data_IF_178570475201
#
_entry.id   IF_178570475201
#
_cell.length_a   1.000
_cell.length_b   1.000
_cell.length_c   1.000
_cell.angle_alpha   90.00
_cell.angle_beta   90.00
_cell.angle_gamma   90.00
#
_symmetry.space_group_name_H-M   'P 1'
#
loop_
_entity.id
_entity.type
_entity.pdbx_description
1 polymer ?
#
# COMPACT_ATOMS: atom_id res chain seq x y z
N UNK A 1 15.21 -14.20 -20.90
CA UNK A 1 14.52 -14.88 -20.14
C UNK A 1 13.18 -14.61 -19.94
N UNK A 2 12.52 -16.04 -19.72
CA UNK A 2 11.20 -15.80 -19.68
C UNK A 2 10.35 -14.79 -19.25
N UNK A 3 9.42 -14.10 -19.57
CA UNK A 3 8.98 -13.16 -18.55
C UNK A 3 7.94 -13.76 -17.29
N UNK A 4 7.75 -13.57 -16.22
CA UNK A 4 6.67 -14.28 -15.51
C UNK A 4 5.47 -14.47 -16.07
N UNK A 5 4.85 -15.96 -16.03
CA UNK A 5 3.72 -15.54 -16.22
C UNK A 5 3.01 -15.59 -15.34
N UNK A 6 1.94 -14.52 -15.01
CA UNK A 6 0.63 -14.71 -14.28
C UNK A 6 -0.13 -15.38 -14.97
N UNK A 7 -0.96 -16.38 -14.44
CA UNK A 7 -1.83 -17.29 -14.98
C UNK A 7 -3.17 -16.30 -14.03
N UNK A 8 -3.87 -15.64 -15.00
CA UNK A 8 -5.08 -14.98 -14.29
C UNK A 8 -6.37 -15.74 -15.18
N UNK A 9 -7.65 -15.96 -14.43
CA UNK A 9 -8.79 -16.03 -15.10
C UNK A 9 -10.23 -15.87 -14.29
N UNK A 10 -10.03 -14.95 -16.00
CA UNK A 10 -11.50 -13.44 -15.44
C UNK A 10 -12.53 -13.67 -15.74
N UNK A 11 -12.99 -15.31 -15.80
CA UNK A 11 -13.95 -15.81 -15.99
C UNK A 11 -15.06 -15.32 -17.33
N UNK A 12 -14.33 -14.82 -18.35
CA UNK A 12 -15.48 -13.73 -19.64
C UNK A 12 -15.39 -14.89 -20.71
N UNK A 13 -15.42 -15.52 -20.81
CA UNK A 13 -15.54 -16.65 -21.84
C UNK A 13 -16.15 -17.95 -21.20
N UNK A 14 -17.18 -19.48 -21.65
CA UNK A 14 -17.81 -19.96 -21.37
C UNK A 14 -18.98 -20.00 -20.94
N UNK A 15 -19.78 -21.08 -21.11
CA UNK A 15 -21.17 -20.63 -20.70
C UNK A 15 -21.55 -21.94 -19.90
N UNK A 16 -22.08 -21.74 -18.49
CA UNK A 16 -22.31 -22.04 -17.77
C UNK A 16 -23.99 -21.69 -16.38
N UNK A 17 -25.14 -21.84 -17.68
CA UNK A 17 -26.50 -21.06 -17.21
C UNK A 17 -27.25 -21.84 -15.76
N UNK A 18 -26.76 -23.42 -15.50
CA UNK A 18 -27.56 -23.78 -14.61
C UNK A 18 -26.49 -23.99 -13.45
N UNK A 19 -27.13 -24.38 -12.20
CA UNK A 19 -26.28 -24.91 -10.93
C UNK A 19 -25.98 -26.65 -10.84
N UNK A 20 -26.11 -27.35 -11.26
CA UNK A 20 -25.82 -28.75 -11.93
C UNK A 20 -24.45 -28.78 -11.83
N UNK A 21 -24.07 -29.64 -10.88
CA UNK A 21 -21.97 -29.84 -11.08
C UNK A 21 -22.19 -30.05 -12.77
N UNK A 22 -20.52 -29.44 -13.11
CA UNK A 22 -20.58 -29.61 -14.58
C UNK A 22 -19.18 -28.89 -15.07
N UNK A 23 -18.01 -29.56 -15.81
CA UNK A 23 -17.16 -28.59 -16.25
C UNK A 23 -17.06 -27.58 -17.44
N UNK A 24 -16.85 -26.75 -17.11
CA UNK A 24 -16.78 -25.64 -18.26
C UNK A 24 -15.19 -25.39 -18.71
N UNK A 25 -14.84 -24.91 -19.83
CA UNK A 25 -13.69 -24.65 -20.89
C UNK A 25 -13.79 -22.84 -20.18
N UNK A 26 -12.63 -22.39 -20.22
CA UNK A 26 -12.54 -20.97 -19.36
C UNK A 26 -11.17 -20.61 -20.24
N UNK A 27 -10.80 -19.61 -19.92
CA UNK A 27 -9.57 -18.73 -20.39
C UNK A 27 -8.31 -19.92 -20.37
N UNK A 28 -8.13 -20.01 -19.12
CA UNK A 28 -6.96 -20.75 -18.31
C UNK A 28 -6.61 -22.38 -18.30
N UNK A 29 -8.03 -23.09 -18.88
CA UNK A 29 -8.17 -24.04 -19.12
C UNK A 29 -9.67 -25.15 -18.70
N UNK A 30 -9.77 -25.79 -18.49
CA UNK A 30 -11.20 -26.04 -17.66
C UNK A 30 -11.23 -26.37 -16.10
N UNK A 31 -12.44 -26.09 -15.84
CA UNK A 31 -12.92 -25.62 -14.50
C UNK A 31 -13.94 -26.58 -14.30
N UNK A 32 -14.25 -27.24 -12.87
CA UNK A 32 -15.68 -27.79 -12.35
C UNK A 32 -16.00 -26.72 -11.57
N UNK A 33 -17.47 -26.33 -12.13
CA UNK A 33 -18.41 -25.75 -11.09
C UNK A 33 -19.65 -26.63 -10.65
N UNK A 34 -19.51 -26.21 -9.60
CA UNK A 34 -20.73 -27.54 -8.45
C UNK A 34 -21.68 -26.29 -7.95
N UNK A 35 -22.60 -26.45 -8.33
CA UNK A 35 -23.73 -25.26 -7.30
C UNK A 35 -23.48 -24.17 -7.63
N UNK A 36 -22.52 -23.82 -8.63
CA UNK A 36 -22.37 -22.72 -9.33
C UNK A 36 -22.62 -22.30 -10.96
N UNK A 37 -22.70 -21.19 -11.46
CA UNK A 37 -23.03 -20.80 -12.48
C UNK A 37 -22.23 -19.86 -13.15
N UNK A 38 -22.00 -19.57 -14.57
CA UNK A 38 -21.26 -17.67 -14.90
C UNK A 38 -22.31 -17.02 -15.35
N UNK A 39 -22.12 -16.11 -14.24
CA UNK A 39 -23.50 -15.13 -14.26
C UNK A 39 -23.29 -13.48 -14.38
N UNK A 40 -23.97 -13.18 -15.34
CA UNK A 40 -24.02 -12.09 -16.38
C UNK A 40 -25.03 -10.83 -15.84
N UNK A 41 -26.05 -11.17 -15.31
CA UNK A 41 -27.01 -10.26 -14.91
C UNK A 41 -26.50 -8.79 -13.89
N UNK A 42 -27.22 -8.01 -14.28
CA UNK A 42 -27.07 -6.70 -13.61
C UNK A 42 -26.85 -6.49 -12.35
N UNK A 43 -27.21 -8.12 -11.61
CA UNK A 43 -27.28 -8.27 -9.84
C UNK A 43 -25.74 -8.99 -9.98
N UNK A 44 -25.18 -9.48 -10.53
CA UNK A 44 -23.74 -10.14 -10.86
C UNK A 44 -22.38 -8.77 -10.55
N UNK A 45 -22.13 -8.66 -9.82
CA UNK A 45 -20.46 -7.65 -9.53
C UNK A 45 -19.60 -8.58 -9.69
N UNK A 46 -19.16 -7.98 -10.59
CA UNK A 46 -18.15 -8.42 -11.89
C UNK A 46 -17.32 -7.55 -12.48
N UNK A 47 -16.18 -7.61 -13.06
CA UNK A 47 -15.38 -7.10 -13.23
C UNK A 47 -15.72 -7.60 -14.99
N UNK A 48 -15.86 -6.69 -16.20
CA UNK A 48 -16.13 -7.43 -17.31
C UNK A 48 -17.80 -7.56 -17.54
N UNK A 49 -17.97 -8.76 -18.53
CA UNK A 49 -18.85 -9.36 -18.70
C UNK A 49 -19.44 -10.35 -17.66
N UNK A 50 -19.01 -11.15 -17.28
CA UNK A 50 -19.55 -12.16 -16.65
C UNK A 50 -18.16 -12.35 -15.10
N UNK A 51 -19.16 -13.12 -14.07
CA UNK A 51 -18.38 -13.35 -13.07
C UNK A 51 -19.01 -15.09 -12.30
N UNK A 52 -18.40 -16.14 -11.63
CA UNK A 52 -18.38 -16.94 -11.23
C UNK A 52 -19.68 -16.92 -9.99
N UNK A 53 -21.09 -17.23 -10.05
CA UNK A 53 -21.70 -17.08 -8.54
C UNK A 53 -22.09 -18.30 -8.05
N UNK A 54 -21.82 -18.18 -6.75
CA UNK A 54 -21.99 -19.51 -6.31
C UNK A 54 -23.02 -19.16 -5.19
N UNK A 55 -24.01 -20.38 -4.95
CA UNK A 55 -24.94 -20.67 -3.76
C UNK A 55 -24.88 -21.68 -3.14
N UNK A 56 -25.59 -21.94 -2.12
CA UNK A 56 -25.41 -22.76 -0.78
C UNK A 56 -24.10 -23.27 -0.57
N UNK A 57 -23.23 -24.51 -0.85
CA UNK A 57 -22.36 -24.98 -0.47
C UNK A 57 -21.28 -25.07 -1.85
N UNK A 58 -21.25 -24.51 -2.83
CA UNK A 58 -21.11 -24.29 -4.26
C UNK A 58 -19.62 -24.45 -4.37
N UNK A 59 -18.79 -24.35 -5.09
CA UNK A 59 -17.43 -24.84 -5.56
C UNK A 59 -16.99 -24.23 -7.01
N UNK A 60 -15.99 -23.47 -6.91
CA UNK A 60 -14.78 -23.94 -8.34
C UNK A 60 -13.53 -24.58 -8.38
N UNK A 61 -13.51 -25.10 -9.29
CA UNK A 61 -12.46 -26.58 -8.79
C UNK A 61 -11.49 -26.29 -10.49
N UNK A 62 -10.28 -26.09 -10.20
CA UNK A 62 -9.19 -26.18 -11.50
C UNK A 62 -9.25 -27.78 -11.44
N UNK A 63 -9.59 -28.38 -12.69
CA UNK A 63 -9.19 -29.44 -13.53
C UNK A 63 -7.67 -29.53 -13.88
N UNK A 64 -6.84 -28.41 -14.06
CA UNK A 64 -5.65 -28.86 -14.64
C UNK A 64 -4.48 -28.06 -13.31
N UNK A 65 -3.62 -28.62 -13.42
CA UNK A 65 -2.10 -28.11 -12.25
C UNK A 65 -1.53 -27.20 -13.26
N UNK A 66 -1.18 -26.23 -12.39
CA UNK A 66 -0.24 -25.25 -12.39
C UNK A 66 0.87 -26.10 -12.32
N UNK A 67 2.35 -26.22 -13.52
CA UNK A 67 3.72 -26.79 -13.67
C UNK A 67 4.28 -26.26 -12.47
N UNK A 68 4.51 -25.16 -11.99
CA UNK A 68 5.67 -24.77 -11.69
C UNK A 68 4.91 -24.35 -9.82
N UNK A 69 4.00 -24.18 -9.56
CA UNK A 69 3.61 -23.99 -8.11
C UNK A 69 2.53 -22.92 -8.14
N UNK A 70 2.76 -22.21 -6.60
CA UNK A 70 1.80 -20.67 -6.51
C UNK A 70 2.71 -19.78 -5.82
N UNK A 71 3.10 -18.71 -5.51
CA UNK A 71 3.68 -17.95 -4.76
C UNK A 71 2.67 -16.91 -3.80
N UNK A 72 1.36 -16.30 -4.65
CA UNK A 72 0.41 -15.89 -4.08
C UNK A 72 -0.41 -16.37 -5.34
N UNK A 73 -2.00 -15.88 -4.56
CA UNK A 73 -3.20 -15.72 -5.41
C UNK A 73 -4.30 -14.30 -5.03
N UNK A 74 -4.57 -13.99 -5.73
CA UNK A 74 -5.24 -13.01 -5.75
C UNK A 74 -7.05 -13.69 -6.15
N UNK A 75 -7.93 -13.03 -5.08
CA UNK A 75 -9.34 -13.13 -6.05
C UNK A 75 -10.40 -12.20 -6.08
N UNK A 76 -11.20 -11.62 -6.60
CA UNK A 76 -11.78 -11.22 -6.79
C UNK A 76 -13.51 -11.25 -6.17
N UNK A 77 -13.98 -10.67 -5.19
CA UNK A 77 -15.22 -11.27 -4.37
C UNK A 77 -16.37 -9.81 -4.22
N UNK A 78 -17.60 -10.51 -4.28
CA UNK A 78 -18.84 -10.03 -3.68
C UNK A 78 -20.09 -10.56 -3.50
N UNK A 79 -20.85 -9.51 -2.56
CA UNK A 79 -22.32 -10.97 -2.73
C UNK A 79 -22.98 -10.85 -3.91
N UNK A 80 -23.83 -11.14 -4.17
CA UNK A 80 -24.72 -11.40 -5.51
C UNK A 80 -25.87 -10.20 -5.05
N UNK A 81 -25.73 -9.14 -5.51
CA UNK A 81 -27.21 -7.98 -5.65
C UNK A 81 -27.20 -7.50 -3.84
N UNK A 82 -28.18 -8.01 -3.16
CA UNK A 82 -27.86 -7.38 -1.93
C UNK A 82 -28.19 -8.71 -1.14
N UNK A 83 -27.94 -9.70 -1.36
CA UNK A 83 -27.73 -10.79 -0.88
C UNK A 83 -27.03 -10.76 0.62
N UNK A 84 -27.58 -11.34 1.99
CA UNK A 84 -26.70 -11.36 2.84
C UNK A 84 -25.16 -11.63 2.75
N UNK A 85 -24.38 -11.60 3.73
CA UNK A 85 -22.82 -12.04 3.98
C UNK A 85 -23.10 -13.67 3.91
N UNK A 86 -21.92 -14.03 3.21
CA UNK A 86 -21.14 -15.11 2.92
C UNK A 86 -19.67 -15.67 2.88
N UNK A 87 -19.14 -16.83 3.40
CA UNK A 87 -18.03 -16.91 3.69
C UNK A 87 -17.26 -18.33 2.78
N UNK A 88 -16.38 -17.78 2.63
CA UNK A 88 -15.60 -18.71 0.93
C UNK A 88 -14.10 -19.10 2.04
N UNK A 89 -13.38 -20.16 1.13
CA UNK A 89 -12.21 -20.73 1.95
C UNK A 89 -11.63 -21.11 0.41
N UNK A 90 -10.14 -20.82 0.65
CA UNK A 90 -9.48 -21.42 -0.85
C UNK A 90 -8.60 -22.73 -0.42
N UNK A 91 -8.31 -23.83 -1.28
CA UNK A 91 -7.74 -24.82 -0.94
C UNK A 91 -7.05 -25.07 -2.30
N UNK A 92 -6.05 -25.72 -1.69
CA UNK A 92 -4.39 -26.32 -2.39
C UNK A 92 -4.75 -27.98 -2.73
N UNK A 93 -4.37 -28.54 -3.96
CA UNK A 93 -3.91 -30.06 -3.85
C UNK A 93 -2.76 -29.63 -4.93
N UNK A 94 -1.33 -30.57 -3.90
CA UNK A 94 -0.44 -30.61 -4.72
C UNK A 94 0.07 -31.84 -4.68
N UNK A 95 0.74 -31.99 -5.85
CA UNK A 95 0.75 -33.72 -6.64
C UNK A 95 2.11 -33.57 -5.82
N UNK A 96 3.10 -33.29 -5.21
CA UNK A 96 3.98 -33.77 -4.30
C UNK A 96 3.75 -34.48 -3.47
N UNK A 97 2.75 -34.57 -2.56
CA UNK A 97 2.23 -34.93 -1.19
C UNK A 97 1.98 -36.56 -1.68
N UNK A 98 1.92 -36.32 -3.09
CA UNK A 98 1.46 -38.17 -3.78
C UNK A 98 -0.29 -38.78 -2.92
N UNK A 99 -0.80 -37.62 -2.29
CA UNK A 99 -2.08 -37.69 -0.75
C UNK A 99 -3.37 -37.42 -2.02
N UNK A 100 -3.36 -37.09 -2.96
CA UNK A 100 -4.71 -36.20 -3.54
C UNK A 100 -5.67 -35.42 -2.65
N UNK A 101 -4.98 -34.63 -1.46
CA UNK A 101 -5.78 -34.39 -0.20
C UNK A 101 -5.52 -32.44 -0.69
N UNK A 102 -6.81 -32.12 -0.31
CA UNK A 102 -6.74 -30.74 -0.81
C UNK A 102 -6.56 -30.19 1.32
N UNK A 103 -5.69 -28.82 0.83
CA UNK A 103 -4.99 -28.60 1.84
C UNK A 103 -5.63 -27.22 2.08
N UNK A 104 -6.68 -26.30 3.58
CA UNK A 104 -7.03 -25.17 3.27
C UNK A 104 -5.46 -24.30 2.79
N UNK A 105 -5.95 -23.36 2.30
CA UNK A 105 -4.66 -21.96 1.86
C UNK A 105 -5.27 -20.35 3.03
N UNK A 106 -4.51 -20.01 4.07
CA UNK A 106 -4.84 -18.73 4.42
C UNK A 106 -6.10 -18.96 5.15
N UNK A 107 -6.79 -17.74 5.53
CA UNK A 107 -7.99 -17.56 6.47
C UNK A 107 -9.16 -17.74 6.19
N UNK A 108 -10.20 -17.92 6.24
CA UNK A 108 -11.75 -18.28 5.75
C UNK A 108 -12.14 -16.09 5.30
N UNK A 109 -12.58 -15.93 4.47
CA UNK A 109 -13.15 -15.10 3.94
C UNK A 109 -14.28 -14.43 4.27
N UNK A 110 -14.47 -13.47 4.52
CA UNK A 110 -16.52 -12.62 5.02
C UNK A 110 -15.82 -11.98 3.81
N UNK A 111 -17.10 -12.07 3.00
CA UNK A 111 -18.10 -11.45 1.95
C UNK A 111 -18.89 -10.61 2.30
N UNK A 112 -19.03 -9.54 2.34
CA UNK A 112 -19.94 -8.72 3.02
C UNK A 112 -20.66 -7.49 2.12
N UNK A 113 -19.77 -7.09 1.36
CA UNK A 113 -19.69 -6.23 0.23
C UNK A 113 -20.22 -6.23 -1.08
N UNK A 114 -21.45 -5.45 -1.72
CA UNK A 114 -21.54 -5.34 -2.74
C UNK A 114 -21.10 -4.31 -4.14
N UNK A 115 -19.60 -4.32 -3.34
CA UNK A 115 -18.71 -4.16 -4.31
C UNK A 115 -17.54 -5.05 -4.44
N UNK A 116 -17.14 -5.24 -5.11
CA UNK A 116 -16.11 -6.27 -5.91
C UNK A 116 -14.60 -5.61 -4.50
N UNK A 117 -14.24 -6.35 -3.84
CA UNK A 117 -12.97 -6.58 -2.68
C UNK A 117 -11.81 -7.36 -3.24
N UNK A 118 -10.76 -7.43 -2.82
CA UNK A 118 -9.86 -8.49 -3.55
C UNK A 118 -9.22 -9.19 -2.05
N UNK A 119 -9.54 -10.83 -2.14
CA UNK A 119 -8.48 -11.38 -0.99
C UNK A 119 -7.49 -11.91 -1.41
N UNK A 120 -6.35 -11.45 -0.70
CA UNK A 120 -4.96 -12.39 -0.99
C UNK A 120 -4.26 -12.98 -0.19
N UNK A 121 -3.64 -14.24 -0.78
CA UNK A 121 -3.62 -15.23 -0.34
C UNK A 121 -1.83 -15.64 -0.22
N UNK A 122 -1.43 -15.95 0.71
CA UNK A 122 0.17 -16.38 0.54
C UNK A 122 0.15 -17.94 0.50
N UNK A 123 0.75 -18.39 -0.69
CA UNK A 123 0.76 -19.60 -1.02
C UNK A 123 1.74 -20.89 -0.62
N UNK A 124 2.84 -19.91 -1.45
CA UNK A 124 4.05 -20.78 -1.06
C UNK A 124 4.37 -22.44 -1.61
N UNK A 125 3.62 -22.43 -2.39
CA UNK A 125 3.75 -24.01 -2.73
C UNK A 125 4.65 -24.10 -4.25
N UNK A 126 5.64 -24.97 -4.12
CA UNK A 126 6.44 -25.46 -5.32
C UNK A 126 5.96 -26.58 -5.75
N UNK A 127 6.35 -27.13 -7.48
CA UNK A 127 5.54 -27.75 -8.16
C UNK A 127 4.11 -27.99 -7.96
N UNK A 128 3.95 -28.67 -9.42
CA UNK A 128 2.40 -28.56 -9.53
C UNK A 128 1.62 -28.32 -8.66
N UNK A 129 0.77 -27.78 -8.76
CA UNK A 129 -0.45 -27.57 -7.50
C UNK A 129 -1.90 -27.26 -8.68
N UNK A 130 -3.25 -27.16 -8.11
CA UNK A 130 -4.53 -26.69 -8.40
C UNK A 130 -5.32 -26.02 -7.40
N UNK A 131 -6.25 -25.40 -7.60
CA UNK A 131 -6.50 -24.81 -6.73
C UNK A 131 -8.50 -25.07 -6.82
N UNK A 132 -9.37 -24.81 -5.53
CA UNK A 132 -10.69 -24.73 -5.38
C UNK A 132 -10.91 -23.51 -4.51
N UNK A 133 -12.11 -22.69 -4.50
CA UNK A 133 -12.56 -22.34 -3.64
C UNK A 133 -14.14 -22.84 -3.13
N UNK A 134 -14.30 -22.98 -1.90
CA UNK A 134 -15.54 -23.27 -1.41
C UNK A 134 -16.40 -22.59 -1.06
N UNK A 135 -17.37 -22.03 -1.37
CA UNK A 135 -18.15 -21.25 0.01
C UNK A 135 -18.56 -21.75 0.84
N UNK A 136 -18.60 -21.37 2.48
CA UNK A 136 -18.49 -22.30 3.68
C UNK A 136 -19.20 -22.08 4.44
N UNK A 137 -20.52 -20.77 4.31
CA UNK A 137 -21.26 -20.27 5.10
C UNK A 137 -22.36 -19.25 3.82
N UNK A 138 -23.50 -18.37 5.03
CA UNK A 138 -24.42 -17.59 4.07
C UNK A 138 -25.76 -18.72 3.91
N UNK A 139 -25.95 -19.86 3.97
CA UNK A 139 -26.45 -20.89 3.03
C UNK A 139 -27.27 -20.49 1.39
N UNK A 140 -28.44 -20.02 1.36
CA UNK A 140 -29.03 -19.34 -0.19
C UNK A 140 -28.33 -18.05 -0.32
N UNK A 141 -27.77 -17.05 0.26
CA UNK A 141 -27.28 -15.81 0.15
C UNK A 141 -26.16 -16.21 -1.11
N UNK A 142 -25.96 -15.83 -2.13
CA UNK A 142 -25.28 -15.63 -3.69
C UNK A 142 -24.29 -15.04 -3.06
N UNK A 143 -22.88 -15.51 -3.53
CA UNK A 143 -21.52 -15.06 -3.74
C UNK A 143 -20.96 -14.81 -5.27
N UNK A 144 -20.68 -13.96 -5.72
CA UNK A 144 -19.63 -13.83 -6.38
C UNK A 144 -18.68 -13.38 -6.79
N UNK A 145 -17.47 -14.46 -7.22
CA UNK A 145 -16.20 -14.95 -7.52
C UNK A 145 -15.57 -13.96 -8.60
N UNK A 146 -14.75 -13.85 -8.88
CA UNK A 146 -14.06 -12.93 -9.93
C UNK A 146 -12.58 -12.46 -10.24
N UNK A 147 -12.33 -12.70 -11.27
CA UNK A 147 -10.41 -12.56 -11.22
C UNK A 147 -10.09 -13.29 -10.49
N UNK A 148 -9.52 -14.34 -10.93
CA UNK A 148 -9.00 -15.41 -10.26
C UNK A 148 -7.48 -15.36 -10.49
N UNK A 149 -5.95 -15.12 -9.84
CA UNK A 149 -5.11 -14.86 -10.53
C UNK A 149 -4.01 -15.14 -9.73
N UNK A 150 -2.91 -16.21 -10.05
CA UNK A 150 -1.99 -16.77 -9.38
C UNK A 150 -0.57 -16.33 -9.97
N UNK A 151 0.17 -16.06 -8.92
CA UNK A 151 1.57 -16.17 -9.19
C UNK A 151 2.54 -17.19 -9.58
N UNK A 152 2.89 -17.59 -10.13
CA UNK A 152 3.91 -18.61 -10.04
C UNK A 152 4.83 -18.81 -8.94
N UNK A 153 4.92 -20.14 -8.60
CA UNK A 153 6.37 -20.22 -7.68
C UNK A 153 7.65 -20.12 -7.45
N UNK A 154 8.37 -19.16 -7.31
CA UNK A 154 9.84 -19.18 -8.21
C UNK A 154 10.04 -18.17 -8.71
N UNK A 155 8.72 -18.02 -9.50
CA UNK A 155 8.88 -16.61 -10.32
C UNK A 155 9.06 -15.60 -9.30
N UNK A 156 9.76 -14.64 -9.05
CA UNK A 156 10.12 -13.50 -8.10
C UNK A 156 9.00 -12.45 -8.76
N UNK A 157 7.96 -12.63 -8.12
CA UNK A 157 7.12 -11.00 -8.05
C UNK A 157 8.52 -10.00 -8.86
N UNK A 158 8.26 -9.16 -9.47
CA UNK A 158 9.10 -7.88 -9.43
C UNK A 158 8.79 -7.87 -8.21
N UNK A 159 10.51 -7.76 -7.35
CA UNK A 159 10.42 -7.75 -5.82
C UNK A 159 10.50 -6.61 -5.61
N UNK A 160 9.30 -6.22 -4.76
CA UNK A 160 8.92 -4.68 -4.70
C UNK A 160 9.89 -4.74 -3.39
N UNK A 161 11.15 -5.52 -3.25
CA UNK A 161 12.48 -5.01 -2.80
C UNK A 161 12.93 -3.47 -3.48
N UNK A 162 13.20 -2.61 -2.76
CA UNK A 162 13.55 -1.35 -2.53
C UNK A 162 12.16 -0.69 -3.43
N UNK A 163 10.90 -1.09 -3.50
CA UNK A 163 9.98 -0.43 -3.65
C UNK A 163 9.29 0.82 -2.75
N UNK A 164 8.82 1.55 -2.72
CA UNK A 164 8.59 2.64 -1.90
C UNK A 164 7.30 2.44 -1.22
N UNK A 165 6.38 1.44 -1.75
CA UNK A 165 5.36 0.04 -1.27
C UNK A 165 5.36 -0.95 -0.85
N UNK A 166 6.79 -1.54 -0.55
CA UNK A 166 7.19 -2.89 -0.10
C UNK A 166 6.68 -2.77 0.75
N UNK A 167 6.33 -2.58 1.97
CA UNK A 167 5.59 -2.20 3.30
C UNK A 167 4.42 -1.94 3.55
N UNK A 168 3.71 -1.66 2.28
CA UNK A 168 2.02 -1.30 2.58
C UNK A 168 1.96 0.08 1.47
N UNK A 169 0.49 0.19 1.12
CA UNK A 169 -0.25 1.32 0.74
C UNK A 169 -0.96 1.59 2.22
N UNK A 170 -0.84 2.84 2.55
CA UNK A 170 -1.20 3.44 3.76
C UNK A 170 -2.41 3.71 4.01
N UNK A 171 -2.88 4.49 2.73
CA UNK A 171 -4.40 4.39 2.74
C UNK A 171 -5.27 3.68 1.53
N UNK A 172 -4.73 2.67 1.03
CA UNK A 172 -4.79 2.48 -0.27
C UNK A 172 -5.19 3.33 -1.72
N UNK A 173 -4.47 4.56 -1.81
CA UNK A 173 -4.46 5.02 -2.58
C UNK A 173 -4.54 4.98 -3.97
N UNK A 174 -5.37 5.07 -5.14
CA UNK A 174 -5.12 4.36 -6.00
C UNK A 174 -4.95 5.43 -7.18
N UNK A 175 -4.46 5.37 -8.35
CA UNK A 175 -4.53 6.42 -9.73
C UNK A 175 -5.28 6.32 -10.44
N UNK A 176 -6.75 7.00 -9.84
CA UNK A 176 -8.16 6.97 -9.82
C UNK A 176 -8.13 8.84 -9.64
N UNK A 177 -9.17 9.14 -10.92
CA UNK A 177 -8.84 10.64 -10.51
C UNK A 177 -10.85 11.18 -9.61
N UNK A 178 -11.30 9.83 -9.75
CA UNK A 178 -12.56 10.11 -8.72
C UNK A 178 -11.88 9.84 -7.54
N UNK A 179 -11.04 9.53 -6.65
CA UNK A 179 -10.40 9.54 -5.62
C UNK A 179 -9.54 10.61 -5.51
N UNK A 180 -9.72 11.90 -5.86
CA UNK A 180 -9.20 13.21 -5.79
C UNK A 180 -8.64 13.47 -4.47
N UNK A 181 -9.07 13.31 -3.06
CA UNK A 181 -8.39 13.25 -1.72
C UNK A 181 -7.52 11.57 -1.57
N UNK A 182 -7.74 10.44 -2.21
CA UNK A 182 -6.30 9.83 -1.90
C UNK A 182 -6.27 9.00 -3.98
N UNK A 183 -5.55 10.02 -4.16
CA UNK A 183 -4.67 9.94 -5.30
C UNK A 183 -3.26 9.55 -5.20
N UNK A 184 -3.22 8.36 -5.66
CA UNK A 184 -1.40 7.78 -5.79
C UNK A 184 -0.50 7.90 -6.90
N UNK A 185 0.32 8.99 -6.36
CA UNK A 185 1.37 9.47 -7.25
C UNK A 185 2.53 8.10 -7.48
N UNK A 186 3.46 7.35 -8.43
CA UNK A 186 4.20 6.64 -8.31
C UNK A 186 5.23 7.43 -8.92
N UNK A 187 6.64 7.67 -8.57
CA UNK A 187 7.92 8.12 -9.09
C UNK A 187 8.55 7.54 -8.65
N UNK A 188 9.76 6.91 -9.44
CA UNK A 188 11.36 6.01 -8.79
C UNK A 188 11.60 6.70 -8.25
N UNK A 189 11.61 8.07 -7.50
CA UNK A 189 12.32 8.44 -6.13
C UNK A 189 11.33 8.24 -4.75
N UNK A 190 10.21 8.28 -5.26
CA UNK A 190 9.33 7.91 -3.97
C UNK A 190 7.74 7.72 -4.59
N UNK A 191 7.17 7.16 -3.39
CA UNK A 191 5.62 7.13 -3.61
C UNK A 191 4.74 8.22 -3.01
N UNK A 192 3.11 8.79 -3.62
CA UNK A 192 2.60 10.13 -2.88
C UNK A 192 1.19 9.32 -2.84
N UNK A 193 0.50 9.77 -1.80
CA UNK A 193 -0.93 9.50 -1.27
C UNK A 193 -1.28 10.78 -1.41
N UNK A 194 -1.70 11.92 -2.51
CA UNK A 194 -1.92 13.00 -2.50
C UNK A 194 -3.44 13.56 -2.08
N UNK A 195 -3.96 14.73 -1.58
CA UNK A 195 -4.99 15.21 -1.33
C UNK A 195 -5.33 16.34 -2.12
N UNK A 196 -6.35 16.05 -2.99
CA UNK A 196 -6.74 17.60 -3.99
C UNK A 196 -6.55 18.69 -3.30
N UNK A 197 -7.98 18.01 -2.55
CA UNK A 197 -8.41 18.99 -1.50
C UNK A 197 -7.59 19.78 -0.63
N UNK A 198 -6.86 19.28 0.10
CA UNK A 198 -5.55 20.07 0.95
C UNK A 198 -4.64 20.62 0.38
N UNK A 199 -4.31 20.17 -0.91
CA UNK A 199 -2.97 20.89 -1.50
C UNK A 199 -1.96 20.27 -1.11
N UNK A 200 -1.64 19.34 -0.65
CA UNK A 200 -0.58 18.22 -0.04
C UNK A 200 -0.74 17.09 -0.09
N UNK A 201 0.54 16.26 0.45
CA UNK A 201 0.20 14.87 0.45
C UNK A 201 -0.42 14.43 2.15
N UNK A 202 -1.01 13.65 1.81
CA UNK A 202 -1.44 12.70 3.09
C UNK A 202 -0.44 11.77 3.34
N UNK A 203 0.18 11.23 3.32
CA UNK A 203 1.79 11.09 3.24
C UNK A 203 2.60 10.59 2.07
N UNK A 204 3.97 10.35 2.21
CA UNK A 204 5.10 9.67 1.32
C UNK A 204 5.85 8.88 1.99
N UNK A 205 5.75 8.14 0.87
CA UNK A 205 6.65 7.01 1.26
C UNK A 205 7.62 6.40 -0.01
N UNK A 206 9.05 5.72 0.90
CA UNK A 206 10.22 5.78 0.18
C UNK A 206 10.70 4.45 1.11
N UNK A 207 11.88 3.65 -0.27
CA UNK A 207 12.99 2.75 0.01
C UNK A 207 14.86 3.90 0.49
N UNK A 208 15.53 3.91 1.08
CA UNK A 208 16.24 4.38 1.26
C UNK A 208 17.63 3.74 1.38
N UNK A 209 18.66 3.55 0.43
CA UNK A 209 19.99 2.65 0.73
C UNK A 209 21.41 3.68 0.31
N UNK A 210 21.92 2.99 -0.13
CA UNK A 210 23.40 3.53 -0.29
C UNK A 210 23.26 3.78 -1.61
N UNK A 211 22.94 3.44 -2.34
CA UNK A 211 23.01 3.45 -3.80
C UNK A 211 22.06 4.62 -4.39
N UNK A 212 20.98 5.30 -3.35
CA UNK A 212 20.56 6.40 -3.54
C UNK A 212 21.39 7.90 -3.10
N UNK A 213 22.29 7.65 -2.62
CA UNK A 213 23.10 8.66 -1.96
C UNK A 213 24.42 8.80 -3.13
N UNK A 214 24.76 10.05 -3.26
CA UNK A 214 26.35 10.49 -3.69
C UNK A 214 26.59 11.47 -3.87
N UNK A 215 26.89 12.32 -4.73
CA UNK A 215 27.46 13.71 -4.56
C UNK A 215 26.51 15.09 -5.51
N UNK A 216 25.26 14.66 -5.61
CA UNK A 216 25.03 15.47 -6.46
C UNK A 216 24.03 16.48 -5.36
N UNK A 217 24.37 17.93 -6.24
CA UNK A 217 24.01 19.18 -5.29
C UNK A 217 22.12 19.33 -4.51
N UNK A 218 21.96 20.01 -3.81
CA UNK A 218 20.76 19.91 -3.24
C UNK A 218 20.58 21.23 -5.00
N UNK A 219 19.47 20.93 -5.02
CA UNK A 219 18.91 21.39 -6.23
C UNK A 219 17.99 22.86 -6.22
N UNK A 220 17.47 22.87 -5.31
CA UNK A 220 16.53 23.90 -4.52
C UNK A 220 15.52 24.66 -5.59
N UNK A 221 15.32 23.78 -6.82
CA UNK A 221 14.32 23.94 -7.86
C UNK A 221 12.83 23.84 -7.84
N UNK A 222 12.17 23.72 -6.61
CA UNK A 222 10.61 24.02 -6.07
C UNK A 222 10.11 24.85 -6.92
N UNK A 223 8.95 23.46 -7.72
CA UNK A 223 8.11 23.51 -8.60
C UNK A 223 6.85 22.67 -8.53
N UNK A 224 5.65 22.98 -9.31
CA UNK A 224 4.64 22.32 -9.28
C UNK A 224 4.90 21.43 -10.24
N UNK A 225 4.22 20.37 -9.80
CA UNK A 225 4.28 18.42 -10.33
C UNK A 225 3.06 18.08 -11.21
N UNK A 226 3.60 18.77 -12.50
CA UNK A 226 2.85 17.72 -13.48
C UNK A 226 2.53 16.77 -14.12
N UNK A 227 2.55 15.94 -12.82
CA UNK A 227 1.54 14.33 -12.73
C UNK A 227 0.86 14.68 -11.95
N UNK A 228 0.24 15.80 -11.74
CA UNK A 228 -1.38 15.99 -11.09
C UNK A 228 -2.40 15.80 -12.25
N UNK A 229 -3.28 15.33 -12.41
CA UNK A 229 -4.12 15.43 -12.95
C UNK A 229 -4.71 16.56 -13.84
N UNK A 230 -4.85 16.68 -15.27
CA UNK A 230 -4.88 18.18 -15.63
C UNK A 230 -6.75 18.87 -14.90
N UNK A 231 -6.18 20.02 -15.17
CA UNK A 231 -7.53 20.69 -14.00
C UNK A 231 -7.56 21.11 -12.59
N UNK A 232 -6.46 20.26 -11.79
CA UNK A 232 -5.87 20.12 -10.51
C UNK A 232 -5.59 21.96 -10.25
N UNK A 233 -5.71 22.01 -8.77
CA UNK A 233 -4.63 23.20 -8.64
C UNK A 233 -3.34 22.62 -8.46
N UNK A 234 -2.49 23.43 -9.01
CA UNK A 234 -1.26 23.07 -8.80
C UNK A 234 0.02 23.64 -7.80
N UNK A 235 0.22 23.34 -6.49
CA UNK A 235 0.88 24.33 -5.68
C UNK A 235 1.95 24.70 -6.37
N UNK A 236 2.44 26.12 -6.27
CA UNK A 236 3.69 26.73 -6.80
C UNK A 236 4.56 27.05 -5.91
N UNK A 237 5.59 27.02 -5.90
CA UNK A 237 6.72 27.62 -5.26
C UNK A 237 6.69 28.43 -4.44
N UNK A 238 6.23 29.76 -4.99
CA UNK A 238 5.60 30.79 -4.11
C UNK A 238 4.20 30.48 -3.17
N UNK A 239 3.32 29.63 -3.57
CA UNK A 239 2.20 29.58 -2.88
C UNK A 239 3.03 29.65 -1.14
N UNK A 240 3.37 29.47 -0.66
CA UNK A 240 3.75 29.45 0.89
C UNK A 240 5.43 29.94 0.80
N UNK A 241 6.05 30.19 1.86
CA UNK A 241 7.41 30.26 2.12
C UNK A 241 7.33 30.81 3.79
N UNK A 242 8.42 30.09 3.74
CA UNK A 242 8.92 31.03 6.21
C UNK A 242 9.26 32.03 5.76
N UNK A 243 9.29 32.80 5.03
CA UNK A 243 9.02 34.75 5.21
C UNK A 243 8.35 35.28 5.33
N UNK A 244 7.49 34.74 4.51
CA UNK A 244 6.18 35.34 4.53
C UNK A 244 5.09 35.09 5.63
N UNK A 245 4.80 33.74 5.55
CA UNK A 245 3.41 32.59 6.64
C UNK A 245 3.79 31.98 7.37
N UNK A 246 5.52 31.90 7.97
CA UNK A 246 6.08 31.29 8.85
C UNK A 246 6.43 29.92 8.45
N UNK A 247 5.80 29.43 7.34
CA UNK A 247 5.74 27.90 7.30
C UNK A 247 7.33 27.83 5.74
N UNK A 248 7.90 26.62 6.21
CA UNK A 248 8.71 25.98 5.36
C UNK A 248 7.79 25.46 4.15
N UNK A 249 8.83 25.32 2.53
CA UNK A 249 8.23 23.83 2.06
C UNK A 249 8.87 23.02 2.59
N UNK A 250 8.40 21.89 3.78
CA UNK A 250 8.68 21.12 4.27
C UNK A 250 9.38 19.71 3.67
N UNK A 251 10.11 19.03 3.15
CA UNK A 251 9.95 18.12 3.06
C UNK A 251 9.71 16.76 3.43
N UNK A 252 8.76 15.91 2.71
CA UNK A 252 8.64 14.32 3.49
C UNK A 252 9.36 13.46 2.53
N UNK A 253 10.10 13.06 1.64
CA UNK A 253 11.09 12.93 0.94
C UNK A 253 12.40 13.56 1.19
N UNK A 254 13.36 13.72 1.74
CA UNK A 254 14.50 14.79 1.60
C UNK A 254 15.40 14.64 0.34
N UNK A 255 15.94 16.04 -0.22
CA UNK A 255 16.71 15.81 -1.06
C UNK A 255 18.29 15.39 -0.68
N UNK A 256 18.72 15.47 0.77
CA UNK A 256 19.17 14.87 1.06
C UNK A 256 19.27 12.96 1.01
N UNK A 257 18.06 12.34 0.71
CA UNK A 257 18.17 10.81 0.34
C UNK A 257 18.39 10.85 -0.68
N UNK A 258 18.56 11.51 -1.99
CA UNK A 258 18.13 11.40 -3.24
C UNK A 258 19.24 12.06 -4.10
N UNK A 259 20.32 11.97 -3.40
CA UNK A 259 21.71 12.35 -3.97
C UNK A 259 22.96 11.68 -4.76
N UNK A 260 21.99 10.80 -5.40
CA UNK A 260 22.33 10.01 -6.67
C UNK A 260 22.53 10.40 -7.71
N UNK A 261 22.03 11.13 -8.18
CA UNK A 261 21.92 12.37 -9.68
C UNK A 261 21.00 13.53 -9.31
N UNK A 262 21.59 14.45 -10.16
CA UNK A 262 20.73 15.37 -10.41
C UNK A 262 18.74 15.34 -10.62
N UNK A 263 18.69 14.70 -11.31
CA UNK A 263 17.46 14.28 -11.58
C UNK A 263 16.75 13.73 -10.33
N UNK A 264 17.17 12.74 -9.71
CA UNK A 264 16.56 12.11 -8.16
C UNK A 264 16.77 13.45 -7.36
N UNK A 265 17.97 14.29 -7.25
CA UNK A 265 17.57 15.68 -6.31
C UNK A 265 16.48 16.28 -6.43
N UNK A 266 16.07 16.78 -8.34
CA UNK A 266 15.44 17.64 -8.62
C UNK A 266 14.18 17.25 -7.92
N UNK A 267 13.49 15.67 -8.18
CA UNK A 267 12.49 14.97 -7.75
C UNK A 267 11.60 15.22 -6.65
N UNK A 268 12.50 15.78 -5.69
CA UNK A 268 12.25 16.00 -4.18
C UNK A 268 11.75 17.13 -4.08
N UNK A 269 11.84 18.15 -5.01
CA UNK A 269 11.45 19.36 -4.89
C UNK A 269 10.20 19.78 -5.72
N UNK A 270 9.73 19.08 -6.18
CA UNK A 270 7.73 18.98 -6.33
C UNK A 270 7.40 19.60 -5.56
N UNK A 271 6.50 20.20 -5.52
CA UNK A 271 5.62 20.64 -4.59
C UNK A 271 4.47 19.39 -4.09
N UNK A 272 4.47 18.55 -4.71
CA UNK A 272 3.30 16.87 -4.13
C UNK A 272 3.74 16.33 -3.21
N UNK A 273 5.66 16.87 -2.82
CA UNK A 273 6.63 16.36 -1.80
C UNK A 273 6.51 16.93 -0.50
N UNK A 274 5.87 18.26 -0.77
CA UNK A 274 6.47 19.38 -0.04
C UNK A 274 5.08 19.54 1.39
N UNK A 275 5.08 19.63 2.82
CA UNK A 275 4.18 20.28 3.38
C UNK A 275 4.35 21.37 3.74
N UNK A 276 3.43 22.53 4.45
CA UNK A 276 3.66 23.53 5.43
C UNK A 276 3.90 22.63 6.76
N UNK A 277 5.23 23.43 6.87
CA UNK A 277 5.65 23.16 8.04
C UNK A 277 6.70 24.15 9.22
N UNK A 278 5.70 24.11 10.28
CA UNK A 278 6.86 25.29 10.61
C UNK A 278 8.22 25.19 10.68
N UNK A 279 8.59 26.43 10.54
CA UNK A 279 10.55 26.37 10.22
C UNK A 279 11.04 25.90 11.48
N UNK A 280 10.66 25.98 12.55
CA UNK A 280 11.70 25.10 13.96
C UNK A 280 11.60 23.60 14.14
N UNK A 281 10.27 23.37 13.54
CA UNK A 281 10.03 21.86 13.43
C UNK A 281 10.65 21.02 12.51
N UNK A 282 10.48 21.78 10.74
CA UNK A 282 11.50 21.68 9.84
C UNK A 282 13.03 21.33 10.46
N UNK A 283 13.52 22.67 10.35
CA UNK A 283 14.96 22.77 10.45
C UNK A 283 15.40 22.26 11.85
N UNK A 284 14.87 21.87 12.75
CA UNK A 284 15.15 21.34 14.36
C UNK A 284 14.65 19.79 14.13
N UNK A 285 13.93 19.64 15.06
CA UNK A 285 13.68 17.76 15.52
C UNK A 285 14.00 17.14 14.40
N UNK A 286 12.88 17.48 13.27
CA UNK A 286 12.73 17.13 11.76
C UNK A 286 13.75 16.80 11.37
N UNK A 287 14.87 17.74 10.56
CA UNK A 287 16.26 17.24 10.36
C UNK A 287 16.86 16.73 11.09
N UNK A 288 16.88 16.39 12.33
CA UNK A 288 17.93 16.16 13.21
C UNK A 288 17.39 14.52 12.71
N UNK A 289 16.16 14.28 12.66
CA UNK A 289 15.85 12.64 12.63
C UNK A 289 16.13 12.25 11.44
N UNK A 290 16.26 13.01 9.98
CA UNK A 290 16.80 12.51 8.81
C UNK A 290 17.95 12.35 8.78
N UNK A 291 19.26 13.24 9.78
CA UNK A 291 20.57 13.15 9.48
C UNK A 291 20.83 11.86 10.25
N UNK A 292 19.84 11.90 11.77
CA UNK A 292 19.89 10.26 12.13
C UNK A 292 20.22 9.09 11.67
N UNK A 293 18.89 9.16 10.89
CA UNK A 293 18.17 7.89 9.98
C UNK A 293 19.17 7.27 9.26
N UNK A 294 19.95 8.73 8.24
CA UNK A 294 21.17 8.16 7.32
C UNK A 294 22.46 7.82 8.27
N UNK A 295 22.63 7.75 9.38
CA UNK A 295 23.93 7.35 10.25
C UNK A 295 23.75 5.84 10.04
N UNK A 296 22.48 5.31 9.63
CA UNK A 296 22.70 3.62 9.47
C UNK A 296 22.54 2.86 8.01
N UNK A 297 23.02 3.61 7.07
CA UNK A 297 23.06 3.30 5.90
C UNK A 297 24.54 2.57 5.43
N UNK A 298 25.38 2.75 6.10
CA UNK A 298 26.54 1.57 5.99
C UNK A 298 25.39 0.02 6.59
N UNK A 299 25.69 -0.78 5.79
CA UNK A 299 24.96 -2.05 6.01
C UNK A 299 23.43 -2.31 6.22
N UNK A 300 22.69 -1.09 6.47
CA UNK A 300 21.29 -1.08 6.61
C UNK A 300 20.80 -0.18 5.21
N UNK A 301 19.51 -0.61 4.85
CA UNK A 301 18.35 0.10 3.96
C UNK A 301 16.98 0.53 4.99
N UNK A 302 16.39 1.17 4.62
CA UNK A 302 14.91 1.79 5.41
C UNK A 302 14.25 2.12 4.51
N UNK A 303 13.05 1.41 4.96
CA UNK A 303 11.62 2.11 4.64
C UNK A 303 11.12 3.08 5.47
N UNK A 304 10.72 4.15 4.73
CA UNK A 304 10.67 5.09 5.80
C UNK A 304 9.01 5.69 4.60
N UNK A 305 8.00 6.08 5.32
CA UNK A 305 6.80 6.52 5.63
C UNK A 305 6.77 7.73 6.37
N UNK A 306 6.15 9.03 5.61
CA UNK A 306 5.50 10.04 6.60
C UNK A 306 4.73 10.81 6.11
N UNK A 307 4.45 11.68 6.97
CA UNK A 307 3.27 12.55 6.67
C UNK A 307 2.68 13.69 7.58
N UNK A 308 1.58 14.33 7.24
CA UNK A 308 0.92 15.40 7.91
C UNK A 308 -0.47 15.26 8.38
N UNK A 309 -1.14 15.35 8.89
CA UNK A 309 -2.50 15.19 9.89
C UNK A 309 -3.13 16.59 10.20
N UNK A 310 -5.03 16.84 11.00
CA UNK A 310 -5.24 17.57 11.29
C UNK A 310 -5.10 19.41 10.98
N UNK A 311 -5.47 19.94 11.16
CA UNK A 311 -5.60 21.40 10.66
C UNK A 311 -5.35 22.27 11.63
N UNK A 312 -4.31 22.96 11.11
CA UNK A 312 -3.80 24.11 11.74
C UNK A 312 -2.76 24.30 12.31
N UNK A 313 -1.61 25.30 12.54
CA UNK A 313 -0.25 25.21 12.86
C UNK A 313 0.17 26.40 13.25
N UNK A 314 0.93 26.43 13.74
CA UNK A 314 1.96 28.03 14.29
C UNK A 314 3.29 28.38 13.74
N UNK A 315 3.33 28.77 12.81
CA UNK A 315 4.31 29.34 11.57
C UNK A 315 5.40 30.40 12.44
N UNK A 316 7.13 30.56 11.95
CA UNK A 316 7.28 30.84 13.08
C UNK A 316 7.70 32.45 12.97
N UNK A 317 6.30 33.00 12.32
CA UNK A 317 6.01 34.70 12.75
C UNK A 317 4.89 34.47 14.02
N UNK A 318 4.54 33.48 14.56
CA UNK A 318 4.00 32.99 15.35
C UNK A 318 2.04 33.25 15.22
N UNK A 319 2.09 33.32 13.60
CA UNK A 319 0.69 33.03 13.16
C UNK A 319 0.43 31.78 13.69
N UNK A 320 -0.90 31.37 14.04
CA UNK A 320 -1.53 30.58 13.80
C UNK A 320 -2.40 30.10 12.50
N UNK A 321 -2.65 29.26 11.39
CA UNK A 321 -3.18 29.41 9.93
C UNK A 321 -3.81 28.18 10.16
N UNK A 322 -4.63 28.27 9.38
CA UNK A 322 -5.46 26.63 8.96
C UNK A 322 -4.98 26.60 7.73
N UNK A 323 -5.09 27.28 6.89
CA UNK A 323 -4.95 27.14 5.38
C UNK A 323 -4.05 28.29 4.78
N UNK A 324 -3.15 28.29 3.76
CA UNK A 324 -2.62 29.28 3.06
C UNK A 324 -2.85 29.24 1.50
N UNK A 325 -2.68 30.14 0.40
CA UNK A 325 -3.19 30.05 -0.36
C UNK A 325 -4.47 30.17 -0.68
N UNK A 326 -4.88 31.11 0.12
CA UNK A 326 -6.79 31.31 -0.09
C UNK A 326 -7.51 30.32 0.12
N UNK A 327 -6.80 29.39 1.37
CA UNK A 327 -7.55 28.31 1.68
C UNK A 327 -7.48 26.98 0.81
N UNK A 328 -6.40 27.34 -0.16
CA UNK A 328 -6.03 26.00 -1.18
C UNK A 328 -5.06 25.04 -0.39
N UNK A 329 -4.45 25.14 0.57
CA UNK A 329 -3.75 24.48 0.97
C UNK A 329 -3.62 24.24 2.85
N UNK A 330 -4.00 22.95 3.07
CA UNK A 330 -4.29 22.82 4.76
C UNK A 330 -2.96 23.34 5.27
N UNK A 331 -3.10 23.80 6.34
CA UNK A 331 -1.71 23.55 7.23
C UNK A 331 -2.31 22.60 8.14
N UNK A 332 -1.10 21.55 8.03
CA UNK A 332 -1.34 20.20 9.38
C UNK A 332 -1.06 20.97 10.67
N UNK A 333 -1.83 20.20 11.66
CA UNK A 333 -1.59 20.14 13.22
C UNK A 333 -0.31 19.43 13.69
N UNK A 334 -0.11 18.10 12.82
CA UNK A 334 0.97 17.56 13.01
C UNK A 334 1.20 16.73 11.90
N UNK A 335 3.06 16.65 12.32
CA UNK A 335 3.82 16.03 10.87
C UNK A 335 4.38 14.53 12.10
N UNK A 336 4.29 13.41 11.20
CA UNK A 336 4.44 11.93 11.43
C UNK A 336 5.76 11.82 10.72
N UNK A 337 6.28 10.47 10.76
CA UNK A 337 7.41 9.55 10.74
C UNK A 337 7.88 8.63 10.84
N UNK A 338 7.51 7.43 10.15
CA UNK A 338 7.54 6.40 10.53
C UNK A 338 8.80 5.40 9.30
N UNK A 339 9.71 5.13 10.26
CA UNK A 339 11.28 3.96 9.55
C UNK A 339 11.29 3.03 9.97
N UNK A 340 11.33 1.69 9.04
CA UNK A 340 11.79 0.45 9.43
C UNK A 340 12.95 0.37 9.10
N UNK A 341 13.96 0.13 9.79
CA UNK A 341 15.34 -0.20 9.38
C UNK A 341 15.62 -1.88 9.57
N UNK A 342 16.45 -2.03 8.30
CA UNK A 342 16.75 -4.04 7.76
C UNK A 342 18.32 -3.52 7.41
N UNK A 343 18.92 -4.53 8.03
CA UNK A 343 20.32 -4.60 7.02
C UNK A 343 19.93 -4.84 5.55
N UNK A 344 20.84 -4.83 4.81
CA UNK A 344 20.78 -4.59 3.54
C UNK A 344 20.25 -6.26 2.94
N UNK A 345 19.86 -6.46 1.62
CA UNK A 345 19.40 -7.60 1.52
C UNK A 345 18.19 -7.92 0.15
N UNK A 346 17.65 -8.89 0.04
CA UNK A 346 16.34 -8.94 -0.05
C UNK A 346 15.34 -9.90 0.48
N UNK A 347 14.16 -9.65 -0.64
CA UNK A 347 12.64 -10.11 0.18
C UNK A 347 12.45 -9.40 1.12
N UNK A 348 12.95 -8.04 1.17
CA UNK A 348 12.59 -7.23 2.30
C UNK A 348 11.26 -7.15 3.28
N UNK A 349 10.09 -6.77 2.79
CA UNK A 349 9.47 -7.31 3.65
C UNK A 349 9.00 -8.56 4.27
N UNK A 350 9.46 -9.64 4.10
CA UNK A 350 9.54 -11.32 4.58
C UNK A 350 10.42 -11.17 5.45
N UNK A 351 11.84 -10.26 5.48
CA UNK A 351 12.93 -10.30 6.40
C UNK A 351 12.51 -9.37 8.07
N UNK A 352 11.29 -8.33 7.68
CA UNK A 352 10.84 -7.62 9.14
C UNK A 352 10.23 -8.64 10.20
N UNK A 353 10.47 -8.57 10.94
CA UNK A 353 10.07 -9.30 12.02
C UNK A 353 9.94 -8.77 13.08
N UNK A 354 9.73 -9.17 14.65
CA UNK A 354 9.46 -8.90 15.87
C UNK A 354 10.63 -7.87 16.76
N UNK A 355 11.48 -8.32 16.39
CA UNK A 355 12.93 -7.52 16.78
C UNK A 355 13.22 -6.28 15.44
N UNK A 356 12.64 -6.34 14.17
CA UNK A 356 13.25 -5.23 13.69
C UNK A 356 12.94 -3.88 14.19
N UNK A 357 13.98 -2.61 14.33
CA UNK A 357 13.60 -1.83 14.79
C UNK A 357 12.53 -0.97 13.74
N UNK A 358 11.78 -0.22 14.41
CA UNK A 358 11.11 0.50 13.86
C UNK A 358 11.24 2.37 14.68
N UNK A 359 11.16 3.70 14.07
CA UNK A 359 11.26 4.63 14.60
C UNK A 359 10.07 5.61 13.92
N UNK A 360 8.76 5.43 15.52
CA UNK A 360 7.99 6.63 15.07
C UNK A 360 7.71 7.47 15.47
N UNK A 361 7.28 8.87 15.04
CA UNK A 361 7.28 10.06 15.38
C UNK A 361 6.21 10.53 15.34
N UNK A 362 5.49 11.54 16.11
CA UNK A 362 4.24 12.50 16.05
C UNK A 362 4.64 13.94 16.38
N UNK A 363 5.10 14.87 15.57
CA UNK A 363 5.62 16.03 15.96
C UNK A 363 4.54 17.38 16.17
N UNK A 364 4.35 18.15 17.05
CA UNK A 364 2.90 18.91 16.64
C UNK A 364 4.29 20.26 15.44
N UNK A 365 2.90 20.99 14.56
CA UNK A 365 3.19 21.39 13.70
C UNK A 365 3.63 23.18 14.34
N UNK A 366 4.59 23.36 15.14
CA UNK A 366 4.27 24.74 15.90
C UNK A 366 6.01 25.22 15.70
N UNK A 367 5.85 26.62 15.83
CA UNK A 367 7.57 26.64 16.10
C UNK A 367 8.31 27.04 17.72
N UNK A 368 7.12 26.74 18.80
CA UNK A 368 8.23 26.51 19.78
C UNK A 368 8.09 24.81 19.66
N UNK A 369 8.91 24.46 19.37
CA UNK A 369 9.23 22.55 19.39
C UNK A 369 10.25 22.45 20.15
N UNK A 370 10.75 21.39 20.62
CA UNK A 370 11.57 20.76 21.42
C UNK A 370 12.85 20.45 20.54
N UNK A 371 14.15 20.79 20.00
CA UNK A 371 14.57 20.41 19.11
C UNK A 371 15.45 18.93 19.35
N UNK A 372 14.67 18.24 20.60
CA UNK A 372 15.31 16.96 20.68
C UNK A 372 14.06 16.00 19.79
N UNK A 373 14.36 15.18 19.21
CA UNK A 373 13.25 14.59 18.03
C UNK A 373 12.59 13.16 19.03
N UNK A 374 13.39 12.60 19.94
CA UNK A 374 13.24 11.44 20.37
C UNK A 374 11.94 11.90 21.77
N UNK A 375 12.00 13.31 22.14
CA UNK A 375 10.48 13.86 22.77
C UNK A 375 8.81 13.06 22.26
N UNK A 376 9.35 13.18 20.74
CA UNK A 376 8.25 12.94 20.11
C UNK A 376 7.46 11.51 19.38
N UNK A 377 9.08 10.36 19.80
CA UNK A 377 8.60 9.74 19.69
C UNK A 377 7.46 9.09 20.33
N UNK A 378 6.46 7.88 19.69
CA UNK A 378 5.18 7.43 19.50
C UNK A 378 5.09 5.78 18.76
N UNK A 379 4.29 4.88 18.74
CA UNK A 379 4.04 3.93 18.40
C UNK A 379 3.08 3.85 17.05
N UNK A 380 3.88 2.96 16.20
CA UNK A 380 3.06 2.78 14.68
C UNK A 380 1.37 2.98 14.94
N UNK A 381 1.08 2.22 16.00
CA UNK A 381 -0.89 2.23 16.08
C UNK A 381 -0.92 3.72 16.30
N UNK A 382 -0.51 4.54 16.91
CA UNK A 382 -1.05 5.65 17.46
C UNK A 382 -1.07 6.75 16.41
N UNK A 383 -0.51 6.87 15.18
CA UNK A 383 -0.18 7.35 13.97
C UNK A 383 -1.53 6.64 13.38
N UNK A 384 -1.46 5.49 12.96
CA UNK A 384 -3.01 4.58 12.34
C UNK A 384 -4.06 4.93 13.31
N UNK A 385 -4.23 5.16 14.94
CA UNK A 385 -5.41 5.53 15.19
C UNK A 385 -5.44 7.30 14.91
N UNK A 386 -4.35 7.82 14.65
CA UNK A 386 -4.73 9.75 14.68
C UNK A 386 -5.33 9.70 12.72
N UNK A 387 -4.45 9.39 12.17
CA UNK A 387 -4.47 9.14 10.85
C UNK A 387 -5.69 8.25 10.04
N UNK A 388 -6.30 6.94 10.66
CA UNK A 388 -6.94 6.29 9.54
C UNK A 388 -6.04 5.43 8.84
N UNK A 389 -4.89 5.47 9.07
CA UNK A 389 -3.96 4.48 8.15
C UNK A 389 -4.02 3.17 8.38
N UNK A 390 -3.50 2.35 8.08
CA UNK A 390 -3.01 0.94 8.21
C UNK A 390 -1.43 1.33 7.72
N UNK A 391 -0.26 1.30 8.04
CA UNK A 391 0.92 1.65 6.97
C UNK A 391 1.87 0.60 6.90
N UNK A 392 1.56 -0.68 7.60
CA UNK A 392 2.76 -1.66 7.43
C UNK A 392 2.29 -2.60 6.78
N UNK A 393 1.17 -2.62 6.10
CA UNK A 393 -0.07 -3.70 5.64
C UNK A 393 0.57 -4.68 4.70
N UNK A 394 1.10 -4.45 4.32
CA UNK A 394 1.99 -5.91 3.23
C UNK A 394 2.70 -6.68 4.35
N UNK A 395 2.85 -6.39 5.65
CA UNK A 395 3.68 -7.25 6.79
C UNK A 395 2.87 -8.40 7.22
N UNK A 396 3.18 -9.55 7.95
CA UNK A 396 2.26 -10.53 8.19
C UNK A 396 1.38 -10.01 9.76
N UNK A 397 0.15 -10.05 9.63
CA UNK A 397 -0.28 -9.48 11.11
C UNK A 397 0.35 -9.68 12.48
N UNK A 398 1.21 -10.86 12.95
CA UNK A 398 1.85 -11.24 14.04
C UNK A 398 2.42 -10.21 14.36
N UNK A 399 3.74 -9.93 12.92
CA UNK A 399 4.39 -9.14 12.85
C UNK A 399 4.08 -7.56 13.32
N UNK A 400 3.17 -6.74 12.66
CA UNK A 400 2.65 -6.00 12.64
C UNK A 400 2.48 -5.51 13.83
N UNK A 401 1.38 -6.06 14.68
CA UNK A 401 1.50 -6.33 16.48
C UNK A 401 2.05 -6.06 17.03
N UNK A 402 3.26 -6.86 16.73
CA UNK A 402 4.37 -6.92 17.57
C UNK A 402 5.62 -5.69 17.64
N UNK A 403 5.55 -4.88 16.34
CA UNK A 403 6.66 -3.73 16.07
C UNK A 403 5.78 -2.63 15.92
N UNK A 404 4.57 -2.46 15.77
CA UNK A 404 3.65 -1.37 16.03
C UNK A 404 3.34 -0.75 16.94
N UNK A 405 2.91 -1.93 17.94
CA UNK A 405 3.16 -1.10 19.68
C UNK A 405 3.92 -0.81 20.14
N UNK A 406 5.21 -0.70 20.33
CA UNK A 406 6.17 -0.24 20.39
C UNK A 406 6.65 0.86 19.86
N UNK A 407 7.09 1.67 21.52
CA UNK A 407 8.21 2.81 21.75
C UNK A 407 9.34 2.32 21.09
N UNK A 408 10.25 2.91 19.78
CA UNK A 408 11.47 2.89 19.91
C UNK A 408 12.01 3.79 21.63
N UNK A 409 13.48 2.90 21.48
CA UNK A 409 13.90 3.07 23.19
C UNK A 409 15.79 3.26 22.89
N UNK A 410 16.03 3.12 21.12
CA UNK A 410 17.48 3.52 20.90
C UNK A 410 17.73 4.47 21.33
N UNK A 411 19.12 4.44 20.85
CA UNK A 411 19.80 6.08 20.99
C UNK A 411 19.09 7.22 20.38
N UNK A 412 19.15 8.71 21.30
CA UNK A 412 19.02 9.95 20.03
C UNK A 412 19.91 10.43 20.32
N UNK A 413 20.94 10.50 19.01
CA UNK A 413 22.16 11.20 19.27
C UNK A 413 21.98 12.06 18.18
#
# INVERSE_FOLDING_TARGET
>A
MPFAQNTEEAFEIGVKPDYSNGSVALSTGSWTLDDAVLGNTAADHKNGAQAVRLQQGGSLTMEFFLPTGASTITVQHAVYGTDASSSWELFAQSESCNCNKWTKVGSTVLTSSSVLQTAAFTVNISGRVKFEIRKTSGGKARLNIDDFAVTEFGVAQPSLDNSSLALGNPSGAVEDVNSPNNYLLVKPQFTVGYNRDQGKPNWVSWHLDMDDRGTSDRQDDFRNDPALPAGWYQVQSNSYNGSVTGFDRGHNCPSADRTSSVENNSATFFMTNMMPQSSKNNQGPWAKLEDYTRTFLPGNEMYVVCGSYGKGGIGATNGYYETLDNGRITVPSNCWKVIVILPVGINDAARVNANTRVIAVNMPNINAIDANWGTYRTTVDAIEAATGYDLLSNLPVEVQNAIESKVDNGPVL
#
